data_IF_256024541939
#
_entry.id   IF_256024541939
#
_cell.length_a   1.000
_cell.length_b   1.000
_cell.length_c   1.000
_cell.angle_alpha   90.00
_cell.angle_beta   90.00
_cell.angle_gamma   90.00
#
_symmetry.space_group_name_H-M   'P 1'
#
loop_
_entity.id
_entity.type
_entity.pdbx_description
1 polymer ?
#
# COMPACT_ATOMS: atom_id res chain seq x y z
N UNK A 1 -4.59 13.06 -22.76
CA UNK A 1 -5.23 11.65 -22.90
C UNK A 1 -4.79 10.55 -23.59
N UNK A 2 -3.65 10.09 -22.82
CA UNK A 2 -2.95 9.05 -23.86
C UNK A 2 -2.98 8.35 -23.12
N UNK A 3 -2.65 7.90 -21.54
CA UNK A 3 -2.34 7.21 -20.52
C UNK A 3 -3.22 5.83 -20.28
N UNK A 4 -4.79 5.70 -20.99
CA UNK A 4 -5.47 4.60 -20.90
C UNK A 4 -4.73 3.12 -21.29
N UNK A 5 -4.34 3.56 -22.39
CA UNK A 5 -3.55 2.15 -23.37
C UNK A 5 -2.87 1.44 -22.83
N UNK A 6 -2.14 1.53 -22.09
CA UNK A 6 -0.65 1.01 -21.35
C UNK A 6 -1.58 -0.59 -20.55
N UNK A 7 -2.92 -0.63 -19.61
CA UNK A 7 -2.91 -1.68 -18.82
C UNK A 7 -3.69 -2.68 -19.24
N UNK A 8 -4.38 -2.11 -20.74
CA UNK A 8 -4.96 -3.29 -21.33
C UNK A 8 -4.56 -4.50 -21.55
N UNK A 9 -5.09 -5.38 -20.99
CA UNK A 9 -4.60 -7.06 -21.21
C UNK A 9 -3.72 -7.51 -20.13
N UNK A 10 -3.29 -6.29 -19.50
CA UNK A 10 -2.35 -6.98 -17.85
C UNK A 10 -3.73 -7.13 -17.04
N UNK A 11 -2.59 -7.88 -16.14
CA UNK A 11 -3.21 -8.88 -15.05
C UNK A 11 -2.95 -7.92 -13.50
N UNK A 12 -3.34 -7.34 -12.61
CA UNK A 12 -3.20 -6.52 -11.59
C UNK A 12 -3.73 -7.79 -10.37
N UNK A 13 -3.30 -7.20 -8.98
CA UNK A 13 -3.61 -7.84 -8.06
C UNK A 13 -3.31 -6.53 -7.28
N UNK A 14 -4.12 -6.38 -6.23
CA UNK A 14 -4.33 -5.45 -5.41
C UNK A 14 -5.07 -6.14 -3.70
N UNK A 15 -3.91 -5.58 -3.02
CA UNK A 15 -4.03 -6.03 -1.97
C UNK A 15 -4.17 -5.55 -1.04
N UNK A 16 -5.61 -5.70 0.06
CA UNK A 16 -6.22 -4.68 0.80
C UNK A 16 -7.14 -3.21 -0.15
N UNK A 17 -7.48 -3.58 -1.51
CA UNK A 17 -8.34 -3.29 -2.40
C UNK A 17 -9.99 -2.83 -1.85
N UNK A 18 -10.28 -3.43 -0.77
CA UNK A 18 -11.56 -2.90 -0.52
C UNK A 18 -12.21 -1.74 -0.36
N UNK A 19 -11.35 -1.21 0.39
CA UNK A 19 -11.48 0.49 1.24
C UNK A 19 -10.53 1.64 1.01
N UNK A 20 -10.51 2.87 1.02
CA UNK A 20 -9.63 4.16 0.98
C UNK A 20 -8.84 3.72 -0.23
N UNK A 21 -7.49 4.05 0.00
CA UNK A 21 -6.08 3.93 -1.06
C UNK A 21 -6.29 2.74 -1.96
N UNK A 22 -6.25 1.40 -1.61
CA UNK A 22 -6.12 0.62 -2.47
C UNK A 22 -7.39 0.14 -3.28
N UNK A 23 -8.46 0.62 -2.62
CA UNK A 23 -10.37 0.48 -3.61
C UNK A 23 -9.67 2.08 -4.83
N UNK A 24 -9.10 2.97 -4.63
CA UNK A 24 -9.32 3.72 -5.35
C UNK A 24 -8.50 3.45 -6.42
N UNK A 25 -7.09 2.88 -6.51
CA UNK A 25 -6.05 1.53 -7.45
C UNK A 25 -7.31 1.02 -8.05
N UNK A 26 -7.89 0.27 -7.10
CA UNK A 26 -8.80 -1.25 -8.17
C UNK A 26 -9.13 -0.39 -8.98
N UNK A 27 -10.42 1.15 -8.85
CA UNK A 27 -11.20 1.40 -9.71
C UNK A 27 -10.58 1.54 -10.69
N UNK A 28 -9.60 2.50 -10.48
CA UNK A 28 -8.52 2.87 -11.75
C UNK A 28 -8.19 2.17 -12.81
N UNK A 29 -7.79 0.83 -12.23
CA UNK A 29 -6.77 -0.09 -13.06
C UNK A 29 -8.18 -0.56 -13.95
N UNK A 30 -9.84 -1.03 -13.29
CA UNK A 30 -10.66 -1.55 -13.77
C UNK A 30 -11.21 -0.44 -15.30
N UNK A 31 -10.95 0.84 -14.65
CA UNK A 31 -11.26 1.65 -15.72
C UNK A 31 -10.30 1.89 -16.66
N UNK A 32 -8.85 1.37 -16.66
CA UNK A 32 -8.44 1.39 -17.66
C UNK A 32 -8.24 0.07 -18.28
N UNK A 33 -9.23 -0.92 -18.19
CA UNK A 33 -9.42 -2.12 -19.09
C UNK A 33 -8.07 -3.54 -18.27
N UNK A 34 -7.81 -2.83 -17.26
CA UNK A 34 -6.68 -3.96 -16.60
C UNK A 34 -7.93 -4.97 -16.11
N UNK A 35 -7.10 -6.42 -15.92
CA UNK A 35 -7.90 -7.44 -15.38
C UNK A 35 -7.35 -7.58 -13.77
N UNK A 36 -8.50 -7.03 -13.11
CA UNK A 36 -8.13 -6.73 -11.77
C UNK A 36 -8.29 -7.76 -10.76
N UNK A 37 -7.20 -8.25 -10.05
CA UNK A 37 -8.07 -9.49 -8.49
C UNK A 37 -7.54 -8.35 -6.86
N UNK A 38 -8.30 -8.84 -6.65
CA UNK A 38 -8.49 -7.83 -5.17
C UNK A 38 -8.52 -9.30 -4.22
N UNK A 39 -7.44 -9.53 -3.28
CA UNK A 39 -7.02 -10.19 -1.97
C UNK A 39 -7.52 -9.12 -0.79
N UNK A 40 -8.47 -9.05 0.12
CA UNK A 40 -8.87 -8.49 1.08
C UNK A 40 -9.49 -9.80 1.86
N UNK A 41 -9.83 -9.37 3.11
CA UNK A 41 -10.43 -10.26 4.10
C UNK A 41 -11.87 -9.67 3.92
N UNK A 42 -12.29 -8.62 3.33
CA UNK A 42 -13.29 -7.62 3.06
C UNK A 42 -13.71 -7.90 1.73
N UNK A 43 -15.18 -8.31 1.42
CA UNK A 43 -15.46 -8.48 0.25
C UNK A 43 -15.67 -6.84 -0.64
N UNK A 44 -15.64 -7.27 -2.00
CA UNK A 44 -16.12 -6.13 -2.61
C UNK A 44 -16.89 -6.80 -4.13
N UNK A 45 -17.37 -5.34 -5.09
CA UNK A 45 -17.61 -6.01 -6.15
C UNK A 45 -17.31 -5.28 -7.46
N UNK A 46 -16.08 -4.42 -6.87
CA UNK A 46 -15.71 -3.87 -7.96
C UNK A 46 -14.42 -4.41 -8.98
N UNK A 47 -14.11 -5.39 -8.29
CA UNK A 47 -13.03 -6.58 -9.46
C UNK A 47 -13.28 -7.80 -8.74
N UNK A 48 -12.18 -8.92 -9.45
CA UNK A 48 -12.70 -10.48 -8.97
C UNK A 48 -12.14 -10.42 -7.44
N UNK A 49 -13.02 -10.50 -6.58
CA UNK A 49 -12.53 -10.88 -5.54
C UNK A 49 -12.10 -12.30 -5.01
N UNK A 50 -10.87 -12.48 -3.78
CA UNK A 50 -10.53 -13.46 -3.25
C UNK A 50 -10.46 -12.90 -1.96
N UNK A 51 -11.21 -13.96 -0.88
CA UNK A 51 -10.62 -13.64 0.53
C UNK A 51 -9.36 -13.86 1.13
N UNK A 52 -8.74 -13.55 1.51
CA UNK A 52 -7.31 -13.65 1.23
C UNK A 52 -6.95 -12.85 2.77
N UNK A 53 -6.67 -13.62 3.80
CA UNK A 53 -5.80 -12.66 5.19
C UNK A 53 -4.50 -12.89 4.88
N UNK A 54 -3.76 -11.75 4.58
CA UNK A 54 -2.25 -11.85 3.99
C UNK A 54 -1.21 -12.57 5.39
N UNK A 55 -1.97 -12.65 6.25
CA UNK A 55 -0.95 -13.16 7.84
C UNK A 55 -0.90 -14.52 7.60
N UNK A 56 -2.10 -15.26 6.81
CA UNK A 56 -1.28 -16.58 6.51
C UNK A 56 -1.09 -16.77 5.05
N UNK A 57 0.46 -17.57 5.15
CA UNK A 57 1.10 -17.57 3.73
C UNK A 57 -0.04 -19.11 3.34
N UNK A 58 -0.62 -19.87 3.56
CA UNK A 58 -1.18 -20.72 2.94
C UNK A 58 -2.59 -20.03 2.59
N UNK A 59 -3.19 -19.09 2.53
CA UNK A 59 -4.19 -18.55 1.68
C UNK A 59 -3.69 -17.63 0.75
N UNK A 60 -2.49 -16.63 0.91
CA UNK A 60 -1.66 -15.85 0.21
C UNK A 60 -1.47 -17.08 -1.10
N UNK A 61 -1.21 -17.69 -0.67
CA UNK A 61 -0.41 -19.15 -2.17
C UNK A 61 -1.36 -19.95 -2.33
N UNK A 62 -2.55 -20.24 -2.14
CA UNK A 62 -3.88 -20.71 -2.82
C UNK A 62 -4.62 -19.16 -4.08
N UNK A 63 -4.57 -18.20 -3.42
CA UNK A 63 -5.37 -17.10 -4.36
C UNK A 63 -3.80 -16.91 -5.29
N UNK A 64 -2.79 -16.72 -4.99
CA UNK A 64 -2.22 -16.46 -6.04
C UNK A 64 -2.22 -17.87 -7.36
N UNK A 65 -1.79 -18.89 -6.57
CA UNK A 65 -1.98 -20.30 -7.58
C UNK A 65 -3.51 -20.32 -8.55
N UNK A 66 -4.08 -20.04 -7.69
CA UNK A 66 -5.80 -19.62 -8.47
C UNK A 66 -5.87 -18.34 -9.37
N UNK A 67 -5.03 -17.55 -9.46
CA UNK A 67 -4.63 -16.49 -10.65
C UNK A 67 -4.05 -16.80 -11.67
N UNK A 68 -2.95 -17.17 -11.34
CA UNK A 68 -1.97 -17.92 -12.04
C UNK A 68 -2.24 -18.87 -13.00
N UNK A 69 -3.02 -20.27 -12.18
CA UNK A 69 -3.94 -20.79 -13.11
C UNK A 69 -4.99 -20.48 -14.42
N UNK A 70 -5.89 -19.39 -13.63
CA UNK A 70 -6.64 -18.91 -14.16
C UNK A 70 -6.26 -17.80 -15.98
N UNK A 71 -4.92 -17.31 -15.24
CA UNK A 71 -4.88 -16.12 -16.21
C UNK A 71 -3.26 -16.10 -17.08
N UNK A 72 -2.40 -16.74 -16.31
CA UNK A 72 -1.43 -17.34 -16.60
C UNK A 72 -0.40 -16.57 -16.19
N UNK A 73 -0.46 -15.27 -15.85
CA UNK A 73 0.57 -14.17 -15.62
C UNK A 73 0.19 -13.56 -14.35
N UNK A 74 0.92 -12.83 -13.80
CA UNK A 74 0.69 -11.17 -13.12
C UNK A 74 1.67 -10.50 -13.17
N UNK A 75 1.36 -8.86 -13.63
CA UNK A 75 1.83 -8.08 -14.06
C UNK A 75 2.08 -6.61 -13.20
N UNK A 76 0.72 -6.56 -12.81
CA UNK A 76 0.77 -5.55 -11.30
C UNK A 76 0.79 -5.93 -10.35
N UNK A 77 1.13 -5.48 -9.17
CA UNK A 77 1.02 -5.54 -7.71
C UNK A 77 0.86 -4.33 -6.75
N UNK A 78 0.11 -4.09 -6.40
CA UNK A 78 -0.10 -3.13 -5.25
C UNK A 78 -0.25 -3.48 -4.00
N UNK A 79 0.59 -3.62 -3.40
CA UNK A 79 0.49 -4.06 -1.76
C UNK A 79 -0.08 -2.81 -0.58
N UNK A 80 -1.42 -2.41 -0.56
CA UNK A 80 -2.18 -1.33 -0.03
C UNK A 80 -2.64 -1.51 1.36
N UNK A 81 -2.73 -3.07 1.97
CA UNK A 81 -2.68 -3.60 3.07
C UNK A 81 -2.26 -3.03 4.31
N UNK A 82 -2.63 -2.75 5.28
CA UNK A 82 -1.74 -2.49 6.40
C UNK A 82 -3.24 -2.49 7.56
N UNK A 83 -2.60 -1.67 8.93
CA UNK A 83 -3.21 -1.47 10.12
C UNK A 83 -2.07 -0.69 10.36
N UNK A 84 -2.65 0.09 11.87
CA UNK A 84 -2.37 1.71 12.36
C UNK A 84 -1.78 1.08 13.69
N UNK A 85 -1.38 1.84 14.80
CA UNK A 85 -1.13 1.54 16.08
C UNK A 85 -0.76 2.89 16.70
N UNK A 86 -1.66 3.49 17.56
CA UNK A 86 -1.30 4.72 18.30
C UNK A 86 -1.28 4.18 19.94
N UNK A 87 0.02 4.58 20.15
CA UNK A 87 -0.01 4.46 21.58
C UNK A 87 1.87 4.61 21.64
N UNK A 88 2.60 5.45 22.61
CA UNK A 88 4.09 5.36 23.12
C UNK A 88 4.64 3.25 23.04
N UNK A 89 6.18 3.48 23.09
CA UNK A 89 6.18 2.09 22.99
C UNK A 89 5.85 1.72 24.35
N UNK A 90 5.82 2.32 25.31
CA UNK A 90 5.72 1.76 26.35
C UNK A 90 4.16 0.93 26.75
N UNK A 91 3.24 2.15 26.26
CA UNK A 91 2.38 1.65 26.30
C UNK A 91 1.65 0.68 25.03
N UNK A 92 2.42 -0.26 24.38
CA UNK A 92 2.53 -0.87 23.19
C UNK A 92 2.52 -2.18 23.60
N UNK A 93 1.21 -2.86 23.99
CA UNK A 93 1.02 -4.50 24.13
C UNK A 93 1.84 -5.30 23.04
N UNK A 94 2.26 -6.68 23.35
CA UNK A 94 3.10 -7.59 22.63
C UNK A 94 2.11 -7.81 21.60
N UNK A 95 0.73 -8.21 21.87
CA UNK A 95 -0.29 -8.42 20.79
C UNK A 95 -0.89 -7.16 19.56
N UNK A 96 -0.27 -5.86 19.98
CA UNK A 96 -0.39 -4.93 19.12
C UNK A 96 0.43 -5.25 18.31
N UNK A 97 1.85 -5.12 18.55
CA UNK A 97 3.28 -5.14 18.29
C UNK A 97 3.17 -6.33 17.17
N UNK A 98 2.81 -7.58 17.56
CA UNK A 98 2.30 -8.99 16.64
C UNK A 98 1.52 -8.02 15.29
N UNK A 99 0.58 -7.71 15.85
CA UNK A 99 -0.59 -7.93 15.08
C UNK A 99 -0.18 -6.49 13.77
N UNK A 100 0.68 -5.45 14.01
CA UNK A 100 1.31 -4.43 13.13
C UNK A 100 1.92 -4.71 12.21
N UNK A 101 3.03 -6.12 12.79
CA UNK A 101 3.97 -6.68 12.17
C UNK A 101 3.65 -7.54 11.46
N UNK A 102 2.74 -8.51 11.97
CA UNK A 102 2.05 -9.37 11.05
C UNK A 102 1.49 -9.19 9.58
N UNK A 103 0.46 -7.78 9.91
CA UNK A 103 0.15 -7.59 8.44
C UNK A 103 0.99 -6.81 7.86
N UNK A 104 1.79 -5.53 8.32
CA UNK A 104 2.44 -4.51 7.78
C UNK A 104 3.53 -5.31 6.89
N UNK A 105 4.78 -6.10 7.58
CA UNK A 105 5.49 -6.75 7.28
C UNK A 105 5.29 -8.16 6.82
N UNK A 106 5.21 -9.25 7.23
CA UNK A 106 5.18 -10.05 7.38
C UNK A 106 4.06 -10.64 6.16
N UNK A 107 3.28 -10.08 6.42
CA UNK A 107 2.02 -10.00 5.28
C UNK A 107 2.46 -9.80 3.53
N UNK A 108 2.75 -8.71 3.85
CA UNK A 108 3.72 -8.08 2.54
C UNK A 108 4.93 -9.03 1.62
N UNK A 109 5.75 -9.42 2.96
CA UNK A 109 7.00 -10.76 2.88
C UNK A 109 5.71 -12.22 2.41
N UNK A 110 4.91 -12.73 2.49
CA UNK A 110 3.80 -13.63 2.05
C UNK A 110 3.49 -13.10 0.55
N UNK A 111 2.95 -12.28 0.51
CA UNK A 111 2.32 -11.90 -0.94
C UNK A 111 3.43 -11.59 -1.99
N UNK A 112 4.52 -11.33 -1.60
CA UNK A 112 5.92 -11.10 -2.56
C UNK A 112 6.93 -11.84 -2.78
N UNK A 113 6.91 -13.03 -1.41
CA UNK A 113 6.93 -14.46 -1.92
C UNK A 113 6.72 -15.28 -3.15
N UNK A 114 5.36 -15.40 -3.29
CA UNK A 114 4.43 -15.93 -4.04
C UNK A 114 4.53 -14.79 -5.46
N UNK A 115 4.47 -13.77 -5.06
CA UNK A 115 4.37 -13.15 -6.71
C UNK A 115 5.80 -13.10 -7.41
N UNK A 116 7.04 -12.64 -6.87
CA UNK A 116 8.08 -12.44 -7.20
C UNK A 116 8.47 -13.55 -8.30
N UNK A 117 8.30 -14.91 -7.81
CA UNK A 117 8.75 -15.86 -8.63
C UNK A 117 8.11 -15.91 -10.53
N UNK A 118 6.69 -15.55 -10.36
CA UNK A 118 5.90 -15.72 -11.42
C UNK A 118 6.16 -14.23 -11.98
N UNK A 119 6.35 -13.57 -11.79
CA UNK A 119 7.12 -12.40 -12.50
C UNK A 119 8.60 -12.42 -12.50
N UNK A 120 9.37 -13.25 -11.89
CA UNK A 120 10.69 -13.23 -12.51
C UNK A 120 10.55 -14.65 -13.86
N UNK A 121 9.67 -15.38 -13.71
CA UNK A 121 9.41 -16.55 -14.86
C UNK A 121 9.22 -15.45 -16.32
N UNK A 122 8.27 -14.82 -16.03
CA UNK A 122 7.44 -13.81 -17.17
C UNK A 122 8.47 -13.14 -17.66
N UNK A 123 9.64 -12.77 -16.72
CA UNK A 123 10.88 -11.49 -17.18
C UNK A 123 10.35 -9.99 -17.38
N UNK A 124 9.25 -9.55 -16.64
CA UNK A 124 8.20 -8.50 -16.33
C UNK A 124 7.59 -8.36 -14.79
N UNK A 125 7.58 -7.56 -14.28
CA UNK A 125 6.73 -6.88 -13.09
C UNK A 125 6.78 -5.41 -12.83
N UNK A 126 5.93 -4.98 -12.42
CA UNK A 126 5.71 -3.96 -11.50
C UNK A 126 5.01 -3.94 -10.45
N UNK A 127 5.89 -3.53 -9.37
CA UNK A 127 5.60 -3.48 -7.84
C UNK A 127 5.71 -2.09 -7.35
N UNK A 128 3.90 -2.32 -6.69
CA UNK A 128 4.17 -0.40 -5.92
C UNK A 128 3.86 -1.25 -4.32
N UNK A 129 4.51 -1.07 -3.25
CA UNK A 129 4.27 -1.39 -1.87
C UNK A 129 3.71 0.46 -1.35
N UNK A 130 2.58 -0.41 -0.07
CA UNK A 130 2.28 1.04 0.55
C UNK A 130 3.31 1.30 1.88
N UNK A 131 4.20 2.23 1.58
CA UNK A 131 5.18 2.82 2.90
C UNK A 131 3.87 4.29 3.76
N UNK A 132 5.01 4.93 4.12
CA UNK A 132 4.11 6.36 4.74
C UNK A 132 5.13 6.93 4.91
N UNK A 133 4.67 8.65 5.04
CA UNK A 133 5.68 9.79 5.47
C UNK A 133 6.34 9.18 6.76
N UNK A 134 6.15 8.02 7.69
CA UNK A 134 6.70 7.77 8.62
C UNK A 134 8.26 7.09 8.39
N UNK A 135 7.95 6.69 7.04
CA UNK A 135 9.52 6.02 6.53
C UNK A 135 10.64 7.15 6.33
N UNK A 136 10.51 8.40 6.84
CA UNK A 136 11.47 9.08 6.73
C UNK A 136 11.28 10.09 7.91
N UNK A 137 9.95 10.23 8.68
CA UNK A 137 10.16 11.02 9.72
C UNK A 137 9.64 10.04 10.97
N UNK A 138 10.08 10.29 12.06
CA UNK A 138 8.91 10.21 13.27
C UNK A 138 7.81 10.79 13.65
N UNK A 139 6.21 10.09 13.92
CA UNK A 139 5.64 10.52 14.72
C UNK A 139 4.88 10.42 15.59
N UNK A 140 4.89 11.12 17.01
CA UNK A 140 4.13 10.72 18.30
C UNK A 140 3.13 9.45 18.42
N UNK A 141 3.83 8.40 19.21
CA UNK A 141 2.43 7.74 19.37
C UNK A 141 2.27 7.15 18.24
N UNK A 142 3.54 6.62 17.51
CA UNK A 142 3.14 5.97 16.57
C UNK A 142 4.77 5.23 16.25
N UNK A 143 5.63 4.59 17.46
CA UNK A 143 7.02 3.86 17.11
C UNK A 143 6.75 2.86 16.18
N UNK A 144 5.91 1.93 16.78
CA UNK A 144 5.42 0.64 15.89
C UNK A 144 5.36 0.50 14.51
N UNK A 145 3.77 1.82 14.43
CA UNK A 145 3.70 1.68 12.63
C UNK A 145 4.74 2.63 12.16
N UNK A 146 5.26 3.21 12.60
CA UNK A 146 6.44 4.13 11.82
C UNK A 146 7.63 2.76 11.70
N UNK A 147 8.29 2.01 12.40
CA UNK A 147 8.99 1.10 12.33
C UNK A 147 8.07 0.04 11.17
N UNK A 148 7.29 -0.44 11.20
CA UNK A 148 7.05 -1.35 10.12
C UNK A 148 6.46 -0.77 8.98
N UNK A 149 6.61 0.70 8.53
CA UNK A 149 6.63 1.09 7.46
C UNK A 149 7.92 1.31 6.79
N UNK A 150 9.21 1.74 7.88
CA UNK A 150 10.45 1.77 7.80
C UNK A 150 11.37 0.29 6.81
N UNK A 151 10.39 -0.52 7.65
CA UNK A 151 11.05 -1.63 6.93
C UNK A 151 10.11 -2.12 5.85
N UNK A 152 8.96 -1.52 5.37
CA UNK A 152 8.61 -2.06 3.97
C UNK A 152 9.41 -1.06 3.03
N UNK A 153 9.67 0.12 3.28
CA UNK A 153 10.60 1.10 1.98
C UNK A 153 12.08 0.50 2.27
N UNK A 154 12.75 -0.16 3.56
CA UNK A 154 13.72 -1.02 2.96
C UNK A 154 13.83 -1.84 2.11
N UNK A 155 12.92 -2.25 2.53
CA UNK A 155 12.46 -3.78 0.99
C UNK A 155 12.48 -3.46 0.00
N UNK A 156 11.85 -2.49 -0.27
CA UNK A 156 11.76 -1.77 -1.39
C UNK A 156 13.01 -1.88 -2.26
N UNK A 157 13.92 -1.42 -1.74
CA UNK A 157 15.48 -0.81 -2.03
C UNK A 157 15.47 -1.98 -2.22
N UNK A 158 16.49 -2.74 -1.10
CA UNK A 158 16.45 -4.80 -1.44
C UNK A 158 15.82 -5.15 -2.29
N UNK A 159 14.63 -5.33 -2.61
CA UNK A 159 13.96 -6.16 -4.02
C UNK A 159 14.45 -5.44 -5.05
N UNK A 160 14.16 -4.31 -5.41
CA UNK A 160 14.54 -3.52 -6.87
C UNK A 160 16.26 -3.70 -6.86
N UNK A 161 17.44 -3.60 -6.20
CA UNK A 161 18.11 -4.62 -6.28
C UNK A 161 18.56 -5.85 -7.08
N UNK A 162 17.89 -6.97 -6.31
CA UNK A 162 17.54 -8.01 -6.68
C UNK A 162 17.41 -8.42 -8.21
N UNK A 163 15.91 -7.88 -8.67
CA UNK A 163 15.27 -8.05 -9.29
C UNK A 163 14.87 -7.38 -10.46
N UNK A 164 15.70 -6.35 -10.54
CA UNK A 164 15.82 -5.45 -12.06
C UNK A 164 16.14 -5.84 -13.02
N UNK A 165 17.22 -7.30 -13.03
CA UNK A 165 18.11 -7.81 -14.01
C UNK A 165 16.30 -8.67 -14.53
N UNK A 166 15.67 -8.78 -14.16
CA UNK A 166 14.20 -9.52 -14.49
C UNK A 166 13.18 -8.71 -15.04
N UNK A 167 13.74 -7.81 -15.37
CA UNK A 167 12.31 -6.71 -16.15
C UNK A 167 11.22 -6.34 -14.61
N UNK A 168 11.71 -6.14 -13.28
CA UNK A 168 10.76 -6.04 -12.41
C UNK A 168 11.39 -5.17 -11.53
N UNK A 169 10.17 -3.92 -11.88
CA UNK A 169 10.21 -2.70 -10.56
C UNK A 169 9.50 -2.66 -9.63
N UNK A 170 10.44 -2.39 -8.59
CA UNK A 170 9.75 -2.25 -7.67
C UNK A 170 9.78 -0.47 -6.84
N UNK A 171 8.80 0.24 -6.19
CA UNK A 171 8.91 1.45 -5.67
C UNK A 171 7.61 1.40 -4.57
N UNK A 172 7.81 2.22 -3.94
CA UNK A 172 7.25 2.24 -2.56
C UNK A 172 6.38 4.12 -2.96
N UNK A 173 5.41 4.06 -2.54
CA UNK A 173 4.46 5.24 -2.25
C UNK A 173 4.13 5.57 -0.60
N UNK A 174 4.60 6.57 -0.45
CA UNK A 174 4.71 6.91 1.07
C UNK A 174 3.74 8.25 1.11
N UNK A 175 2.34 7.98 1.31
CA UNK A 175 1.64 8.53 1.79
C UNK A 175 1.78 9.63 2.72
N UNK A 176 1.50 11.41 3.08
CA UNK A 176 0.84 11.66 4.37
C UNK A 176 -0.43 11.44 4.75
N UNK A 177 -1.49 12.65 5.59
CA UNK A 177 -2.63 12.17 6.22
C UNK A 177 -3.51 12.37 4.77
N UNK A 178 -4.20 10.91 4.98
CA UNK A 178 -4.75 10.10 3.57
C UNK A 178 -6.63 10.39 3.79
N UNK A 179 -8.13 11.21 3.87
CA UNK A 179 -8.90 11.02 4.03
C UNK A 179 -9.58 9.13 3.77
N UNK A 180 -9.67 8.83 4.86
CA UNK A 180 -9.67 7.23 4.27
C UNK A 180 -10.47 6.31 5.92
N UNK A 181 -11.32 5.65 5.79
CA UNK A 181 -11.73 5.04 7.11
C UNK A 181 -10.72 4.64 8.21
N UNK A 182 -9.26 4.41 7.71
CA UNK A 182 -8.26 4.31 8.79
C UNK A 182 -8.07 5.56 9.81
N UNK A 183 -8.00 6.83 9.11
CA UNK A 183 -7.82 7.73 9.19
C UNK A 183 -8.39 8.62 10.31
N UNK A 184 -9.64 8.06 10.23
CA UNK A 184 -11.26 8.46 10.99
C UNK A 184 -11.18 7.63 11.81
N UNK A 185 -10.39 6.65 12.17
CA UNK A 185 -10.52 5.61 13.50
C UNK A 185 -8.87 6.47 14.09
N UNK A 186 -7.81 6.80 13.50
CA UNK A 186 -6.47 7.86 14.15
C UNK A 186 -7.63 8.72 14.78
N UNK A 187 -7.98 9.57 14.50
CA UNK A 187 -8.83 10.59 14.32
C UNK A 187 -8.98 10.61 16.11
N UNK A 188 -10.26 9.40 16.37
CA UNK A 188 -11.19 9.69 17.32
C UNK A 188 -9.96 9.18 18.67
N UNK A 189 -9.03 7.80 18.46
CA UNK A 189 -8.44 7.59 18.90
C UNK A 189 -7.54 8.78 19.93
N UNK A 190 -6.73 9.73 18.95
CA UNK A 190 -6.15 10.76 19.37
C UNK A 190 -6.63 11.58 20.10
N UNK A 191 -8.19 11.79 19.49
CA UNK A 191 -9.30 12.57 20.49
C UNK A 191 -9.50 11.91 22.29
N UNK A 192 -9.48 10.75 21.67
CA UNK A 192 -9.80 10.09 23.70
C UNK A 192 -8.75 9.94 24.34
N UNK A 193 -7.44 10.03 23.52
CA UNK A 193 -6.62 9.61 24.27
C UNK A 193 -5.81 11.08 24.57
N UNK A 194 -6.20 12.28 24.42
CA UNK A 194 -5.44 13.62 24.47
C UNK A 194 -6.37 14.47 24.95
N UNK A 195 -7.99 13.78 25.35
CA UNK A 195 -9.00 14.49 25.97
C UNK A 195 -9.11 15.93 24.09
N UNK A 196 -9.29 15.88 23.37
CA UNK A 196 -9.75 16.27 22.06
C UNK A 196 -11.10 16.52 21.87
N UNK A 197 -11.44 17.62 21.39
CA UNK A 197 -12.82 17.34 20.30
C UNK A 197 -11.88 16.65 18.86
N UNK A 198 -12.90 16.03 18.22
CA UNK A 198 -12.11 15.50 16.73
C UNK A 198 -12.42 16.76 15.91
N UNK A 199 -12.70 17.46 15.83
CA UNK A 199 -12.57 18.67 15.08
C UNK A 199 -11.11 19.71 15.00
N UNK A 200 -10.93 19.54 16.37
CA UNK A 200 -9.02 20.36 17.22
C UNK A 200 -8.07 19.29 16.39
N UNK A 201 -8.32 17.90 16.67
CA UNK A 201 -7.47 16.98 16.28
C UNK A 201 -7.06 16.88 14.39
N UNK A 202 -8.51 16.68 13.96
CA UNK A 202 -8.77 16.93 12.34
C UNK A 202 -7.88 18.09 12.01
N UNK A 203 -8.06 19.48 12.49
CA UNK A 203 -7.56 20.47 11.85
C UNK A 203 -6.38 20.34 12.11
N UNK A 204 -5.48 19.94 13.85
CA UNK A 204 -3.99 19.81 13.67
C UNK A 204 -3.49 18.98 12.59
N UNK A 205 -3.85 17.67 12.11
CA UNK A 205 -3.51 17.20 11.12
C UNK A 205 -3.47 17.61 9.69
N UNK A 206 -4.78 18.59 9.11
CA UNK A 206 -4.62 19.15 7.86
C UNK A 206 -3.33 20.40 8.15
N UNK A 207 -3.28 20.69 9.03
CA UNK A 207 -2.17 22.17 8.80
C UNK A 207 -0.69 21.92 9.15
N UNK A 208 -0.67 20.50 9.78
CA UNK A 208 0.90 20.00 9.34
C UNK A 208 1.20 19.97 8.58
N UNK A 209 -0.35 19.29 7.11
CA UNK A 209 0.63 19.44 6.06
C UNK A 209 0.88 20.90 5.22
N UNK A 210 1.55 20.90 4.46
CA UNK A 210 1.77 22.40 3.72
C UNK A 210 0.95 22.88 3.03
N UNK A 211 0.43 22.02 2.63
CA UNK A 211 -1.11 22.18 1.66
C UNK A 211 -2.14 22.06 2.40
N UNK A 212 -2.23 22.32 3.59
CA UNK A 212 -2.92 22.52 4.58
C UNK A 212 -4.63 21.46 4.18
N UNK A 213 -4.61 20.39 3.69
CA UNK A 213 -5.71 19.33 4.02
C UNK A 213 -5.44 17.96 3.44
N UNK A 214 -6.40 17.30 3.97
CA UNK A 214 -6.23 15.61 3.54
C UNK A 214 -5.68 15.53 2.11
N UNK A 215 -5.15 14.75 1.97
CA UNK A 215 -4.56 13.78 0.47
C UNK A 215 -6.13 13.28 0.02
N UNK A 216 -6.49 12.64 -0.80
CA UNK A 216 -7.47 11.90 -1.10
C UNK A 216 -7.18 10.41 -1.84
N UNK A 217 -7.99 9.32 -1.52
CA UNK A 217 -7.69 8.22 -2.02
C UNK A 217 -7.34 8.34 -3.53
N UNK A 218 -7.84 8.85 -4.39
CA UNK A 218 -7.56 9.04 -5.61
C UNK A 218 -6.42 9.85 -6.02
N UNK A 219 -5.87 10.82 -4.99
CA UNK A 219 -4.69 11.25 -5.45
C UNK A 219 -3.74 10.47 -5.13
N UNK A 220 -3.55 9.66 -4.50
CA UNK A 220 -2.86 8.30 -4.33
C UNK A 220 -2.76 7.56 -5.66
N UNK A 221 -4.06 7.06 -5.83
CA UNK A 221 -4.33 6.09 -6.64
C UNK A 221 -4.05 6.94 -8.46
N UNK A 222 -4.00 7.97 -8.61
CA UNK A 222 -3.25 7.98 -9.54
C UNK A 222 -1.47 8.92 -9.70
N UNK A 223 -0.51 8.52 -8.63
CA UNK A 223 0.53 8.16 -8.16
C UNK A 223 0.85 6.63 -8.04
N UNK A 224 0.36 6.10 -7.99
CA UNK A 224 0.01 4.77 -8.21
C UNK A 224 -0.20 4.01 -9.50
N UNK A 225 -0.75 4.35 -9.96
CA UNK A 225 -0.98 4.17 -11.57
C UNK A 225 0.08 4.22 -12.69
N UNK A 226 0.74 5.78 -12.09
CA UNK A 226 1.56 6.09 -12.92
C UNK A 226 2.93 5.27 -12.74
N UNK A 227 3.34 5.16 -11.25
CA UNK A 227 4.38 4.16 -10.96
C UNK A 227 4.06 2.62 -11.18
N UNK A 228 2.75 1.90 -11.34
CA UNK A 228 2.99 0.87 -12.18
C UNK A 228 2.62 0.79 -13.80
N UNK A 229 2.54 1.70 -14.23
CA UNK A 229 2.85 2.03 -15.58
C UNK A 229 4.24 2.13 -16.32
N UNK A 230 4.05 2.22 -17.69
CA UNK A 230 5.27 1.92 -18.56
C UNK A 230 5.85 3.15 -18.67
N UNK A 231 5.28 4.04 -18.28
CA UNK A 231 5.63 6.13 -18.22
C UNK A 231 7.19 5.95 -17.34
N UNK A 232 6.84 5.15 -16.33
CA UNK A 232 8.67 5.52 -15.77
C UNK A 232 9.21 4.70 -15.72
N UNK A 233 10.00 3.97 -16.72
CA UNK A 233 10.51 2.67 -17.03
C UNK A 233 12.14 2.49 -15.74
N UNK A 234 12.67 4.33 -16.01
CA UNK A 234 13.60 4.30 -15.19
C UNK A 234 13.48 4.48 -13.51
N UNK A 235 12.29 4.15 -12.88
CA UNK A 235 12.16 4.42 -11.95
C UNK A 235 12.08 2.63 -11.24
N UNK A 236 12.69 2.49 -10.29
CA UNK A 236 12.63 1.38 -9.49
C UNK A 236 13.59 1.66 -8.03
N UNK A 237 13.40 1.00 -7.25
CA UNK A 237 13.77 1.12 -6.12
C UNK A 237 13.16 2.42 -4.91
N UNK A 238 12.41 3.24 -5.72
CA UNK A 238 12.18 4.68 -5.46
C UNK A 238 11.22 4.45 -4.15
N UNK A 239 11.52 5.92 -3.39
CA UNK A 239 10.40 5.69 -2.38
C UNK A 239 9.91 7.07 -2.49
N UNK A 240 8.74 7.30 -2.90
CA UNK A 240 7.50 8.23 -3.49
C UNK A 240 6.71 9.13 -2.56
N UNK A 241 7.23 10.59 -1.77
CA UNK A 241 5.86 11.08 -1.08
C UNK A 241 5.32 11.70 -2.03
N UNK A 242 3.99 11.26 -1.29
CA UNK A 242 2.50 11.76 -1.51
C UNK A 242 1.79 12.66 -0.45
N UNK A 243 2.42 13.78 0.11
CA UNK A 243 2.19 13.88 1.92
C UNK A 243 2.33 15.48 1.88
N UNK A 244 1.70 16.14 0.78
CA UNK A 244 1.26 17.52 0.87
C UNK A 244 2.38 18.26 1.54
N UNK A 245 3.73 17.96 1.46
CA UNK A 245 5.02 18.62 1.39
C UNK A 245 5.14 18.52 3.37
N UNK A 246 4.31 17.29 4.10
CA UNK A 246 5.01 17.32 5.24
C UNK A 246 6.40 16.87 5.50
N UNK A 247 7.03 15.73 4.71
CA UNK A 247 8.09 15.54 4.83
C UNK A 247 9.73 16.41 4.63
N UNK A 248 9.31 17.48 4.10
CA UNK A 248 10.34 18.55 3.27
C UNK A 248 10.42 19.75 4.35
N UNK A 249 9.85 20.03 5.23
CA UNK A 249 10.20 20.97 6.54
C UNK A 249 10.77 20.21 7.31
#
# INVERSE_FOLDING_TARGET
MQQASGFKSQVAIVVGGTTGMGNAVVRQLVAAGCKTHVLDIHETTDAAFHRCDIRDHSQVHSCIAEIVARDGRIDLLFIAAGVHHFATLEDTSLADFERVMSVNVTGTFHVLKEVLPVMRAQQYGNIVLMGSDQAFVGKARSAVYGMSKAAVAQLTKSLAVDYTQHNIRINCICPGTIETPMIRSVVERIGSALGLHRTAVDESMRTAQLVQRFGTPEEIGKAVMFLLSDVCRFMTGSLISVDGGFVCQ
#
